data_IF_021410143217
#
_entry.id   IF_021410143217
#
_cell.length_a   1.000
_cell.length_b   1.000
_cell.length_c   1.000
_cell.angle_alpha   90.00
_cell.angle_beta   90.00
_cell.angle_gamma   90.00
#
_symmetry.space_group_name_H-M   'P 1'
#
loop_
_entity.id
_entity.type
_entity.pdbx_description
1 polymer ?
#
# COMPACT_ATOMS: atom_id res chain seq x y z
N UNK A 1 16.03 -9.05 20.61
CA UNK A 1 16.02 -8.60 19.44
C UNK A 1 16.38 -7.13 19.41
N UNK A 2 16.82 -6.43 18.48
CA UNK A 2 17.17 -5.14 18.62
C UNK A 2 16.19 -4.24 18.02
N UNK A 3 16.12 -3.04 18.04
CA UNK A 3 15.28 -1.91 17.52
C UNK A 3 15.19 -2.08 15.53
N UNK A 4 14.22 -1.67 15.26
CA UNK A 4 14.44 -2.44 13.69
C UNK A 4 12.87 -1.55 12.99
N UNK A 5 13.18 -0.72 11.76
CA UNK A 5 12.05 -0.32 11.50
C UNK A 5 12.46 -0.51 9.82
N UNK A 6 10.99 -0.24 8.92
CA UNK A 6 11.38 -0.18 8.04
C UNK A 6 10.18 -0.04 7.46
N UNK A 7 10.59 1.23 5.78
CA UNK A 7 9.10 1.64 5.11
C UNK A 7 9.13 1.59 3.76
N UNK A 8 8.01 0.92 3.81
CA UNK A 8 7.51 0.52 2.31
C UNK A 8 6.44 0.75 1.70
N UNK A 9 6.04 0.29 0.24
CA UNK A 9 5.14 0.16 -0.29
C UNK A 9 4.17 -0.96 0.06
N UNK A 10 3.15 -0.36 0.99
CA UNK A 10 1.88 -2.05 1.53
C UNK A 10 0.82 -2.24 0.41
N UNK A 11 0.67 -1.17 -0.20
CA UNK A 11 -0.57 -1.50 -0.75
C UNK A 11 -0.75 -0.42 -2.45
N UNK A 12 -0.60 -1.29 -3.45
CA UNK A 12 -0.85 -0.51 -4.68
C UNK A 12 -2.05 -0.62 -5.55
N UNK A 13 -1.92 0.58 -6.25
CA UNK A 13 -3.19 -0.06 -7.70
C UNK A 13 -2.37 1.36 -8.47
N UNK A 14 -2.77 0.42 -9.58
CA UNK A 14 -1.57 1.04 -10.94
C UNK A 14 -3.28 0.89 -12.03
N UNK A 15 -3.00 2.05 -12.50
CA UNK A 15 -4.00 2.29 -14.22
C UNK A 15 -3.52 2.42 -15.42
N UNK A 16 -3.01 1.50 -16.33
CA UNK A 16 -2.58 1.70 -17.12
C UNK A 16 -3.64 1.89 -18.45
N UNK A 17 -3.27 2.07 -19.68
CA UNK A 17 -4.04 3.39 -20.15
C UNK A 17 -4.89 1.90 -21.62
N UNK A 18 -6.17 1.91 -21.73
CA UNK A 18 -6.53 0.88 -21.52
C UNK A 18 -6.09 0.75 -23.61
N UNK A 19 -5.88 1.60 -24.11
CA UNK A 19 -4.99 1.77 -25.43
C UNK A 19 -3.56 1.23 -25.94
N UNK A 20 -3.17 1.04 -24.90
CA UNK A 20 -1.47 0.04 -24.72
C UNK A 20 -1.67 -1.12 -25.57
N UNK A 21 -3.42 -1.91 -25.18
CA UNK A 21 -3.45 -3.59 -26.10
C UNK A 21 -3.42 -3.17 -27.43
N UNK A 22 -3.47 -2.55 -28.14
CA UNK A 22 -3.36 -2.36 -29.41
C UNK A 22 -1.99 -2.38 -29.93
N UNK A 23 -0.82 -2.52 -29.11
CA UNK A 23 0.27 -2.72 -29.45
C UNK A 23 0.83 -4.09 -29.44
N UNK A 24 -0.12 -4.71 -28.75
CA UNK A 24 -0.21 -6.38 -28.74
C UNK A 24 -0.93 -6.68 -29.62
N UNK A 25 -0.32 -7.97 -29.83
CA UNK A 25 -0.81 -9.26 -30.95
C UNK A 25 -2.08 -9.78 -30.15
N UNK A 26 -2.95 -10.52 -31.13
CA UNK A 26 -3.90 -11.61 -30.67
C UNK A 26 -3.27 -12.64 -29.53
N UNK A 27 -3.31 -13.04 -28.52
CA UNK A 27 -3.03 -14.42 -28.20
C UNK A 27 -3.89 -15.12 -27.68
N UNK A 28 -3.28 -16.79 -27.65
CA UNK A 28 -4.17 -17.78 -27.39
C UNK A 28 -4.30 -17.72 -25.78
N UNK A 29 -3.42 -17.65 -25.27
CA UNK A 29 -3.37 -17.77 -24.06
C UNK A 29 -3.98 -16.98 -22.80
N UNK A 30 -3.88 -15.75 -22.83
CA UNK A 30 -4.31 -14.29 -22.14
C UNK A 30 -4.79 -13.57 -22.37
N UNK A 31 -5.55 -12.87 -22.24
CA UNK A 31 -6.64 -11.74 -22.48
C UNK A 31 -5.16 -10.78 -22.67
N UNK A 32 -5.46 -9.71 -24.16
CA UNK A 32 -4.41 -8.95 -24.06
C UNK A 32 -4.37 -7.15 -22.85
N UNK A 33 -5.08 -7.27 -22.30
CA UNK A 33 -5.04 -6.59 -20.78
C UNK A 33 -4.57 -7.09 -19.75
N UNK A 34 -4.40 -8.37 -19.96
CA UNK A 34 -3.56 -9.09 -18.85
C UNK A 34 -2.45 -9.21 -19.25
N UNK A 35 -1.85 -8.73 -20.58
CA UNK A 35 -0.78 -8.84 -21.51
C UNK A 35 0.33 -8.04 -21.38
N UNK A 36 -0.65 -6.61 -21.51
CA UNK A 36 -0.21 -5.18 -21.19
C UNK A 36 0.19 -4.89 -19.41
N UNK A 37 -0.57 -5.63 -18.25
CA UNK A 37 -0.24 -5.35 -17.21
C UNK A 37 1.09 -6.68 -16.88
N UNK A 38 1.06 -7.74 -17.86
CA UNK A 38 2.15 -8.31 -17.37
C UNK A 38 3.70 -7.98 -18.04
N UNK A 39 3.48 -7.06 -18.93
CA UNK A 39 4.73 -6.57 -19.46
C UNK A 39 5.56 -5.60 -18.98
N UNK A 40 4.77 -5.11 -18.25
CA UNK A 40 5.55 -3.87 -16.72
C UNK A 40 5.71 -5.51 -15.31
N UNK A 41 4.63 -5.49 -15.41
CA UNK A 41 5.22 -6.60 -13.61
C UNK A 41 5.39 -8.18 -14.09
N UNK A 42 5.27 -8.88 -15.32
CA UNK A 42 5.60 -10.03 -14.93
C UNK A 42 4.92 -11.07 -14.54
N UNK A 43 3.72 -10.79 -14.05
CA UNK A 43 2.75 -11.53 -13.43
C UNK A 43 2.69 -13.17 -14.11
N UNK A 44 2.57 -13.37 -14.97
CA UNK A 44 2.43 -14.40 -15.90
C UNK A 44 3.53 -15.30 -15.53
N UNK A 45 4.80 -15.29 -15.68
CA UNK A 45 5.88 -15.52 -15.17
C UNK A 45 6.15 -16.10 -13.85
N UNK A 46 5.68 -14.77 -13.21
CA UNK A 46 6.22 -14.99 -11.18
C UNK A 46 4.79 -16.01 -11.15
N UNK A 47 3.66 -15.98 -11.27
CA UNK A 47 2.53 -17.00 -10.61
C UNK A 47 2.56 -17.92 -11.57
N UNK A 48 2.15 -19.09 -11.09
CA UNK A 48 1.57 -20.33 -11.90
C UNK A 48 0.10 -21.01 -11.72
N UNK A 49 -0.21 -19.72 -10.68
CA UNK A 49 -2.10 -20.06 -10.67
C UNK A 49 -2.17 -18.67 -10.76
N UNK A 50 -3.56 -19.23 -11.47
CA UNK A 50 -4.57 -17.83 -12.32
C UNK A 50 -6.32 -18.11 -12.14
N UNK A 51 -7.06 -17.32 -11.95
CA UNK A 51 -8.34 -16.93 -12.02
C UNK A 51 -9.04 -16.04 -12.26
N UNK A 52 -10.21 -16.64 -13.49
CA UNK A 52 -10.78 -15.48 -13.82
C UNK A 52 -12.06 -15.06 -13.05
N UNK A 53 -11.90 -13.77 -12.78
CA UNK A 53 -13.50 -13.82 -11.96
C UNK A 53 -14.15 -12.46 -12.31
N UNK A 54 -15.45 -11.68 -11.72
CA UNK A 54 -15.71 -10.51 -12.08
C UNK A 54 -15.20 -9.81 -11.44
N UNK A 55 -14.99 -8.40 -12.03
CA UNK A 55 -14.56 -7.16 -11.68
C UNK A 55 -14.91 -6.50 -10.85
N UNK A 56 -14.41 -5.52 -9.92
CA UNK A 56 -15.23 -4.62 -9.07
C UNK A 56 -14.47 -3.43 -9.31
N UNK A 57 -15.29 -1.96 -8.52
CA UNK A 57 -15.17 -0.33 -8.81
C UNK A 57 -15.15 -0.32 -10.28
N UNK A 58 -16.51 -1.18 -10.63
CA UNK A 58 -16.50 -0.62 -12.63
C UNK A 58 -16.19 -1.37 -13.39
N UNK A 59 -15.31 -1.97 -12.78
CA UNK A 59 -14.88 -3.38 -13.50
C UNK A 59 -15.69 -4.08 -14.16
N UNK A 60 -16.07 -4.92 -15.19
CA UNK A 60 -16.40 -6.33 -15.62
C UNK A 60 -15.94 -7.51 -15.18
N UNK A 61 -14.53 -7.44 -15.76
CA UNK A 61 -13.56 -8.31 -16.32
C UNK A 61 -12.52 -8.53 -14.92
N UNK A 62 -11.97 -9.60 -14.71
CA UNK A 62 -10.76 -9.80 -13.79
C UNK A 62 -10.32 -11.29 -13.80
N UNK A 63 -8.63 -11.23 -13.98
CA UNK A 63 -7.41 -12.05 -13.85
C UNK A 63 -6.84 -11.97 -12.62
N UNK A 64 -6.71 -12.72 -11.57
CA UNK A 64 -6.20 -12.98 -10.41
C UNK A 64 -5.16 -13.71 -11.14
N UNK A 65 -3.72 -13.16 -9.76
CA UNK A 65 -2.92 -13.52 -9.67
C UNK A 65 -2.78 -14.31 -8.19
N UNK A 66 -2.21 -15.34 -7.80
CA UNK A 66 -1.71 -15.74 -6.74
C UNK A 66 -2.96 -15.96 -5.43
N UNK A 67 -4.20 -16.15 -6.04
CA UNK A 67 -5.21 -16.61 -5.52
C UNK A 67 -5.04 -17.86 -4.71
N UNK A 68 -5.68 -18.21 -3.39
CA UNK A 68 -5.14 -19.32 -2.66
C UNK A 68 -3.90 -19.43 -1.99
N UNK A 69 -2.20 -18.75 -2.84
CA UNK A 69 -1.81 -19.01 -2.48
C UNK A 69 -0.78 -18.05 -1.07
N UNK A 70 -0.93 -18.71 0.21
CA UNK A 70 -1.16 -17.46 1.47
C UNK A 70 -1.59 -16.13 1.27
N UNK A 71 -3.14 -16.13 0.76
CA UNK A 71 -3.46 -15.23 0.55
C UNK A 71 -3.39 -14.04 0.03
N UNK A 72 -2.17 -14.25 -0.85
CA UNK A 72 -2.12 -13.12 -2.18
C UNK A 72 -2.89 -13.03 -3.06
N UNK A 73 -3.08 -11.66 -3.46
CA UNK A 73 -3.94 -11.28 -3.97
C UNK A 73 -3.25 -9.90 -4.88
N UNK A 74 -3.65 -10.56 -6.47
CA UNK A 74 -3.39 -9.33 -7.08
C UNK A 74 -4.07 -9.47 -8.84
N UNK A 75 -4.84 -8.52 -8.74
CA UNK A 75 -5.90 -8.50 -9.65
C UNK A 75 -6.21 -7.47 -10.63
N UNK A 76 -5.94 -8.04 -12.18
CA UNK A 76 -5.82 -6.99 -13.60
C UNK A 76 -7.09 -7.38 -13.65
N UNK A 77 -7.59 -6.24 -13.92
CA UNK A 77 -9.19 -5.76 -13.95
C UNK A 77 -9.62 -4.65 -14.57
N UNK A 78 -10.46 -5.13 -15.55
CA UNK A 78 -10.83 -4.31 -16.89
C UNK A 78 -12.36 -3.91 -17.36
N UNK A 79 -12.71 -3.29 -18.36
CA UNK A 79 -14.42 -3.07 -18.64
C UNK A 79 -14.00 -2.64 -20.39
N UNK A 80 -14.61 -3.38 -21.07
CA UNK A 80 -14.27 -3.76 -22.44
C UNK A 80 -15.44 -2.60 -23.38
N UNK A 81 -16.86 -2.08 -22.37
CA UNK A 81 -17.53 -0.83 -22.45
C UNK A 81 -17.20 0.00 -22.12
N UNK A 82 -15.71 0.70 -21.08
CA UNK A 82 -15.91 1.93 -20.37
C UNK A 82 -13.86 1.91 -20.60
N UNK A 83 -13.50 1.79 -21.64
CA UNK A 83 -12.58 2.15 -21.85
C UNK A 83 -11.68 3.43 -21.57
N UNK A 84 -12.10 4.31 -21.18
CA UNK A 84 -11.85 5.04 -20.27
C UNK A 84 -11.38 5.00 -18.72
N UNK A 85 -12.04 4.18 -18.22
CA UNK A 85 -11.62 3.37 -16.95
C UNK A 85 -9.78 2.93 -16.96
N UNK A 86 -9.38 2.84 -18.23
CA UNK A 86 -7.87 1.70 -18.12
C UNK A 86 -7.75 0.31 -18.01
N UNK A 87 -6.97 -0.04 -17.88
CA UNK A 87 -6.86 -1.58 -17.03
C UNK A 87 -5.87 -0.92 -15.72
N UNK A 88 -6.92 -1.78 -14.55
CA UNK A 88 -6.44 -1.63 -13.33
C UNK A 88 -5.73 -2.91 -12.65
N UNK A 89 -4.85 -2.64 -12.34
CA UNK A 89 -3.83 -3.65 -11.53
C UNK A 89 -4.23 -3.08 -10.05
N UNK A 90 -4.55 -4.42 -8.93
CA UNK A 90 -4.82 -4.18 -7.65
C UNK A 90 -3.99 -4.68 -7.03
N UNK A 91 -2.49 -4.50 -6.45
CA UNK A 91 -2.12 -5.17 -5.38
C UNK A 91 -2.41 -5.26 -4.23
N UNK A 92 -2.87 -6.26 -3.47
CA UNK A 92 -3.20 -5.77 -2.05
C UNK A 92 -1.61 -6.20 -1.11
N UNK A 93 -1.72 -6.37 0.02
CA UNK A 93 -0.44 -5.72 1.11
C UNK A 93 0.12 -7.23 1.30
N UNK A 94 -0.54 -8.76 0.86
CA UNK A 94 -0.05 -10.36 0.79
C UNK A 94 0.14 -10.15 -0.33
N UNK A 95 -0.47 -9.68 -1.66
CA UNK A 95 -0.31 -9.56 -2.61
C UNK A 95 1.18 -9.23 -3.59
N UNK A 96 1.17 -8.04 -2.63
CA UNK A 96 2.67 -7.51 -2.50
C UNK A 96 3.38 -8.28 -2.16
N UNK A 97 3.49 -8.37 -1.22
CA UNK A 97 4.51 -9.03 -0.15
C UNK A 97 4.87 -10.53 -1.26
N UNK A 98 4.10 -11.34 -1.79
CA UNK A 98 3.84 -12.68 -2.43
C UNK A 98 4.71 -12.44 -3.75
N UNK A 99 4.19 -10.91 -4.42
CA UNK A 99 5.06 -10.70 -5.68
C UNK A 99 6.36 -10.28 -5.47
N UNK A 100 7.00 -9.30 -4.89
CA UNK A 100 8.37 -9.31 -4.03
C UNK A 100 8.79 -10.75 -4.00
N UNK A 101 8.56 -11.88 -2.99
CA UNK A 101 9.24 -12.51 -2.25
C UNK A 101 9.37 -13.56 -3.63
N UNK A 102 8.31 -13.92 -4.58
CA UNK A 102 8.30 -14.34 -6.00
C UNK A 102 9.72 -13.77 -7.16
N UNK A 103 9.55 -12.50 -7.50
CA UNK A 103 10.60 -12.11 -7.91
C UNK A 103 12.08 -12.10 -7.33
N UNK A 104 12.46 -12.08 -6.32
CA UNK A 104 13.29 -12.33 -6.02
C UNK A 104 14.11 -13.45 -5.45
N UNK A 105 13.55 -14.86 -5.41
CA UNK A 105 13.34 -16.13 -5.31
C UNK A 105 13.92 -16.73 -6.96
N UNK A 106 12.99 -15.81 -7.83
CA UNK A 106 13.43 -16.20 -8.99
C UNK A 106 14.85 -15.53 -9.83
N UNK A 107 15.13 -14.45 -9.23
CA UNK A 107 16.20 -13.32 -9.07
C UNK A 107 15.98 -12.03 -10.07
N UNK A 108 14.61 -11.81 -10.29
CA UNK A 108 13.92 -10.84 -10.56
C UNK A 108 13.87 -9.25 -9.46
N UNK A 109 14.75 -8.50 -10.18
CA UNK A 109 14.82 -7.24 -8.94
C UNK A 109 13.73 -6.42 -9.81
N UNK A 110 12.91 -6.23 -8.25
CA UNK A 110 11.81 -5.26 -8.04
C UNK A 110 12.09 -4.49 -7.95
N UNK A 111 12.00 -2.94 -8.41
CA UNK A 111 12.45 -2.10 -8.84
C UNK A 111 11.03 -0.84 -8.74
N UNK A 112 10.29 -0.88 -7.54
CA UNK A 112 9.34 0.33 -7.85
C UNK A 112 9.21 1.35 -8.48
N UNK A 113 10.12 2.02 -8.39
CA UNK A 113 10.55 3.72 -8.84
C UNK A 113 10.64 3.28 -10.46
N UNK A 114 11.06 2.34 -10.84
CA UNK A 114 11.12 2.00 -12.65
C UNK A 114 10.01 2.10 -13.26
N UNK A 115 9.40 0.74 -12.19
CA UNK A 115 7.76 0.49 -12.39
C UNK A 115 7.23 1.62 -12.55
N UNK A 116 6.86 2.49 -11.49
CA UNK A 116 6.15 3.71 -11.81
C UNK A 116 6.73 4.65 -12.52
N UNK A 117 7.99 5.13 -13.24
CA UNK A 117 8.47 5.75 -14.05
C UNK A 117 7.81 4.92 -15.64
N UNK A 118 7.94 4.09 -15.78
CA UNK A 118 7.32 3.39 -17.04
C UNK A 118 5.99 3.50 -17.29
N UNK A 119 4.94 2.89 -15.84
CA UNK A 119 3.53 3.77 -16.01
C UNK A 119 3.34 4.81 -16.53
N UNK A 120 4.09 5.80 -16.07
CA UNK A 120 3.69 7.16 -16.15
C UNK A 120 4.20 7.72 -17.58
N UNK A 121 5.84 7.54 -18.24
CA UNK A 121 5.80 7.30 -19.90
C UNK A 121 4.84 7.01 -20.60
N UNK A 122 3.87 5.81 -20.23
CA UNK A 122 2.65 5.25 -20.93
C UNK A 122 1.55 5.96 -20.59
N UNK A 123 1.97 7.04 -19.73
CA UNK A 123 0.25 7.97 -19.88
C UNK A 123 -0.28 6.95 -18.62
N UNK A 124 -0.23 6.19 -17.95
CA UNK A 124 -0.76 5.68 -16.61
C UNK A 124 -0.57 6.45 -15.82
N UNK A 125 -1.15 5.93 -14.55
CA UNK A 125 -0.88 6.42 -13.14
C UNK A 125 -1.32 5.43 -12.02
N UNK A 126 -0.63 6.04 -11.03
CA UNK A 126 -0.63 5.53 -9.60
C UNK A 126 -2.49 6.22 -9.03
N UNK A 127 -3.33 4.79 -8.35
CA UNK A 127 -5.09 5.27 -8.57
C UNK A 127 -5.15 5.20 -6.71
N UNK A 128 -4.04 4.58 -6.19
CA UNK A 128 -4.11 3.94 -4.70
C UNK A 128 -2.71 3.84 -4.17
N UNK A 129 -1.58 4.28 -3.38
CA UNK A 129 -0.95 4.07 -3.04
C UNK A 129 -0.64 4.23 -0.90
N UNK A 130 -0.87 2.95 -0.76
CA UNK A 130 -0.66 2.70 0.96
C UNK A 130 1.19 2.84 1.47
N UNK A 131 1.52 3.68 2.17
CA UNK A 131 3.02 4.04 2.72
C UNK A 131 3.20 3.01 4.09
N UNK A 132 3.70 1.90 4.60
CA UNK A 132 4.01 1.46 6.18
C UNK A 132 4.93 1.88 6.01
N UNK A 133 5.17 2.67 7.77
CA UNK A 133 6.56 2.43 8.42
C UNK A 133 6.34 1.19 9.41
N UNK A 134 7.31 0.48 9.69
CA UNK A 134 6.89 -0.78 10.41
C UNK A 134 7.85 -0.12 11.91
N UNK A 135 7.25 -0.26 12.57
CA UNK A 135 8.61 0.12 14.14
C UNK A 135 8.66 -1.20 14.87
N UNK A 136 9.54 -1.61 14.90
CA UNK A 136 9.52 -2.74 15.97
C UNK A 136 11.01 -2.92 16.91
N UNK A 137 10.00 -3.12 18.56
CA UNK A 137 10.99 -3.13 19.41
C UNK A 137 11.58 -1.51 19.73
N UNK A 138 10.29 -0.72 19.81
CA UNK A 138 10.90 0.93 20.10
C UNK A 138 10.44 1.50 21.03
N UNK A 139 9.99 -0.01 22.31
CA UNK A 139 9.44 0.19 23.35
C UNK A 139 8.41 1.08 23.51
N UNK A 140 7.48 1.15 22.58
CA UNK A 140 6.42 2.30 22.91
C UNK A 140 5.03 1.55 22.27
N UNK A 141 3.94 1.94 22.47
CA UNK A 141 2.68 1.06 22.15
C UNK A 141 1.33 1.95 21.54
N UNK A 142 0.40 1.97 20.86
CA UNK A 142 -0.29 2.35 20.22
C UNK A 142 -1.12 3.25 21.74
N UNK A 143 -1.14 2.85 22.44
CA UNK A 143 -2.03 3.01 23.89
C UNK A 143 -1.52 3.83 24.01
N UNK A 144 -0.42 3.78 24.50
CA UNK A 144 0.54 5.53 25.03
C UNK A 144 0.39 6.44 24.03
N UNK A 145 0.38 6.40 22.72
CA UNK A 145 -0.06 7.44 21.89
C UNK A 145 -0.67 8.24 21.92
N UNK A 146 -2.10 7.21 22.61
CA UNK A 146 -3.54 7.78 22.41
C UNK A 146 -3.52 8.47 23.40
N UNK A 147 -3.01 7.78 24.89
CA UNK A 147 -3.10 8.60 26.09
C UNK A 147 -2.63 9.81 25.78
N UNK A 148 -1.67 10.07 25.68
CA UNK A 148 -0.75 11.40 24.90
C UNK A 148 -1.43 12.26 24.46
N UNK A 149 -1.87 11.91 23.22
CA UNK A 149 -3.33 12.53 22.66
C UNK A 149 -4.52 12.87 23.22
N UNK A 150 -4.67 12.26 24.15
CA UNK A 150 -6.03 12.60 25.12
C UNK A 150 -5.81 13.63 26.28
N UNK A 151 -4.18 13.61 26.74
CA UNK A 151 -4.23 14.07 27.64
C UNK A 151 -3.50 15.54 27.22
N UNK A 152 -3.63 15.85 25.90
CA UNK A 152 -2.88 16.63 24.84
C UNK A 152 -1.57 17.32 25.26
N UNK A 153 -0.57 16.14 25.36
CA UNK A 153 0.59 15.80 25.61
C UNK A 153 1.10 15.79 24.18
N UNK A 154 0.55 15.61 23.16
CA UNK A 154 1.05 15.22 21.58
C UNK A 154 -0.48 15.85 21.01
N UNK A 155 0.26 15.81 19.85
CA UNK A 155 -0.91 16.41 18.94
C UNK A 155 -0.12 16.17 17.01
N UNK A 156 -1.05 16.02 16.59
CA UNK A 156 -1.02 16.08 14.99
C UNK A 156 -0.78 17.04 14.49
N UNK A 157 -0.04 17.46 13.49
CA UNK A 157 -0.12 18.76 12.53
C UNK A 157 -0.63 18.26 11.05
N UNK A 158 -1.12 18.98 10.00
CA UNK A 158 -1.27 18.75 9.08
C UNK A 158 -0.61 19.68 8.00
N UNK A 159 -0.79 19.32 6.60
CA UNK A 159 0.13 19.74 5.41
C UNK A 159 0.34 21.67 6.02
N UNK A 160 -0.23 22.57 6.49
CA UNK A 160 -0.67 23.84 7.09
C UNK A 160 0.45 23.55 8.24
N UNK A 161 0.64 23.00 9.02
CA UNK A 161 1.38 23.17 10.57
C UNK A 161 0.31 23.61 11.25
N UNK A 162 -0.78 23.28 10.62
CA UNK A 162 -2.10 23.08 12.00
C UNK A 162 -2.82 22.17 13.02
N UNK A 163 -2.52 22.19 13.85
CA UNK A 163 -3.36 20.62 14.63
C UNK A 163 -4.81 20.34 13.81
N UNK A 164 -4.01 19.13 13.92
CA UNK A 164 -5.45 18.44 13.47
C UNK A 164 -6.88 18.18 14.82
N UNK A 165 -7.49 18.59 14.47
CA UNK A 165 -8.58 18.50 15.71
C UNK A 165 -8.78 16.86 15.93
N UNK A 166 -9.25 16.58 17.50
CA UNK A 166 -9.43 15.31 17.41
C UNK A 166 -10.71 14.34 16.97
N UNK A 167 -11.95 14.95 16.46
CA UNK A 167 -12.80 14.69 16.14
C UNK A 167 -12.70 13.93 14.83
N UNK A 168 -11.46 14.19 14.35
CA UNK A 168 -11.01 13.56 13.27
C UNK A 168 -10.53 12.24 13.43
N UNK A 169 -10.10 11.63 14.47
CA UNK A 169 -9.61 10.57 15.82
C UNK A 169 -10.37 9.74 15.67
N UNK A 170 -10.56 8.64 15.28
CA UNK A 170 -10.93 7.62 15.57
C UNK A 170 -10.54 5.98 15.95
N UNK A 171 -10.58 5.52 17.91
CA UNK A 171 -9.98 4.42 18.27
C UNK A 171 -10.34 3.68 18.09
N UNK A 172 -10.24 2.69 17.83
CA UNK A 172 -10.34 0.90 17.76
C UNK A 172 -9.51 -0.06 18.87
N UNK A 173 -10.58 -0.63 19.79
CA UNK A 173 -9.67 -1.32 21.10
C UNK A 173 -10.74 -2.11 21.91
N UNK A 174 -10.63 -2.88 23.08
CA UNK A 174 -11.36 -2.89 23.86
C UNK A 174 -11.56 -2.36 25.06
N UNK A 175 -11.67 -2.73 26.07
CA UNK A 175 -12.31 -1.55 27.29
C UNK A 175 -10.33 -1.29 27.66
N UNK A 176 -10.00 -2.38 27.88
CA UNK A 176 -8.90 -2.26 28.70
C UNK A 176 -7.41 -1.45 28.11
N UNK A 177 -7.45 -1.85 26.33
CA UNK A 177 -6.40 -1.39 25.90
C UNK A 177 -6.63 -1.14 24.04
N UNK A 178 -6.54 0.16 23.95
CA UNK A 178 -6.35 0.54 22.41
C UNK A 178 -5.20 0.36 21.56
N UNK A 179 -5.42 -0.56 20.41
CA UNK A 179 -5.50 -1.64 19.48
C UNK A 179 -5.14 -0.82 18.30
N UNK A 180 -5.81 0.46 18.04
CA UNK A 180 -6.04 0.86 16.68
C UNK A 180 -6.46 2.68 16.63
N UNK A 181 -5.35 3.83 15.90
CA UNK A 181 -5.90 4.74 15.82
C UNK A 181 -5.72 5.48 14.54
N UNK A 182 -7.28 5.64 13.70
CA UNK A 182 -7.55 6.31 12.94
C UNK A 182 -7.66 7.75 12.83
N UNK A 183 -6.83 8.62 11.54
CA UNK A 183 -7.02 10.18 11.69
C UNK A 183 -7.76 10.19 10.09
N UNK A 184 -8.58 11.09 10.28
CA UNK A 184 -8.84 11.13 8.86
C UNK A 184 -10.03 10.16 8.72
N UNK A 185 -10.64 10.16 7.37
CA UNK A 185 -11.74 9.47 6.93
C UNK A 185 -11.31 8.11 6.08
N UNK A 186 -11.91 7.50 5.80
CA UNK A 186 -11.79 5.89 4.94
C UNK A 186 -12.18 6.50 3.47
N UNK A 187 -12.91 7.69 3.54
CA UNK A 187 -13.74 7.87 2.53
C UNK A 187 -12.88 9.34 1.64
N UNK A 188 -11.73 10.02 2.23
CA UNK A 188 -11.19 10.82 1.43
C UNK A 188 -9.74 10.14 0.95
N UNK A 189 -9.46 11.33 0.08
CA UNK A 189 -7.55 10.74 -0.59
C UNK A 189 -6.67 10.34 0.78
N UNK A 190 -6.82 10.91 1.43
CA UNK A 190 -5.77 10.57 2.79
C UNK A 190 -6.27 9.98 3.40
N UNK A 191 -5.68 9.36 4.23
CA UNK A 191 -6.38 8.51 5.76
C UNK A 191 -4.75 7.62 6.09
N UNK A 192 -5.02 8.13 7.53
CA UNK A 192 -3.85 6.99 8.74
C UNK A 192 -4.38 6.42 9.51
N UNK A 193 -3.90 5.04 9.92
CA UNK A 193 -3.68 4.41 10.70
C UNK A 193 -2.55 3.90 11.30
N UNK A 194 -2.43 4.24 12.84
CA UNK A 194 -2.01 3.46 13.45
C UNK A 194 -1.79 2.37 14.27
N UNK A 195 -1.55 1.24 14.30
CA UNK A 195 -2.03 -0.12 14.70
C UNK A 195 -1.16 -0.86 15.66
N UNK A 196 -1.50 -1.82 16.18
CA UNK A 196 -0.70 -2.73 16.72
C UNK A 196 -0.51 -4.68 15.69
N UNK A 197 0.37 -4.39 15.03
CA UNK A 197 0.89 -4.72 14.03
C UNK A 197 1.43 -6.42 14.46
N UNK A 198 2.13 -6.02 15.71
CA UNK A 198 2.34 -7.32 16.51
C UNK A 198 0.87 -7.93 17.00
N UNK A 199 0.13 -7.82 17.16
CA UNK A 199 -1.37 -8.64 17.54
C UNK A 199 -1.92 -8.85 16.30
N UNK A 200 -1.62 -7.70 15.23
CA UNK A 200 -2.61 -8.50 14.01
C UNK A 200 -1.73 -9.58 13.51
N UNK A 201 -0.49 -9.98 13.26
CA UNK A 201 0.48 -10.59 12.83
C UNK A 201 0.88 -12.14 13.81
N UNK A 202 0.32 -12.10 15.00
CA UNK A 202 0.44 -13.33 16.10
C UNK A 202 -0.75 -14.52 15.50
N UNK A 203 -1.80 -13.72 14.98
CA UNK A 203 -2.62 -14.85 14.65
C UNK A 203 -2.56 -16.13 13.88
N UNK A 204 -3.38 -16.47 13.57
CA UNK A 204 -2.86 -17.96 13.47
C UNK A 204 -2.46 -18.02 11.34
N UNK A 205 -3.18 -17.46 10.70
CA UNK A 205 -2.57 -16.54 9.33
C UNK A 205 -1.93 -15.77 8.96
N UNK A 206 -1.63 -14.96 10.35
CA UNK A 206 -0.17 -13.97 10.05
C UNK A 206 0.76 -14.62 9.44
N UNK A 207 1.26 -13.69 8.12
CA UNK A 207 2.09 -14.01 7.56
C UNK A 207 3.72 -13.50 7.80
N UNK A 208 3.87 -12.91 8.78
CA UNK A 208 5.10 -12.35 9.65
C UNK A 208 4.82 -13.05 11.33
N UNK A 209 4.11 -13.94 11.69
CA UNK A 209 4.22 -14.40 12.63
C UNK A 209 5.15 -15.00 13.51
N UNK A 210 5.94 -15.53 12.97
CA UNK A 210 7.50 -15.74 13.64
C UNK A 210 7.89 -14.49 13.97
N UNK A 211 8.05 -13.37 13.40
CA UNK A 211 8.56 -11.70 13.74
C UNK A 211 7.77 -11.42 14.84
N UNK A 212 6.48 -11.25 14.84
CA UNK A 212 5.57 -11.26 16.03
C UNK A 212 5.72 -11.33 17.21
N UNK A 213 6.36 -12.88 17.08
CA UNK A 213 6.69 -13.83 18.53
C UNK A 213 7.85 -13.10 19.01
N UNK A 214 8.76 -12.81 18.26
CA UNK A 214 10.16 -12.78 18.48
C UNK A 214 10.39 -11.48 19.28
N UNK A 215 9.52 -10.29 18.75
CA UNK A 215 9.52 -9.25 19.22
C UNK A 215 8.96 -8.61 20.38
N UNK A 216 9.42 -7.45 21.10
CA UNK A 216 8.55 -6.96 22.45
C UNK A 216 7.39 -6.37 21.83
N UNK A 217 7.35 -5.48 20.95
CA UNK A 217 6.71 -4.28 20.26
C UNK A 217 6.68 -4.29 18.54
N UNK A 218 5.35 -4.26 18.11
CA UNK A 218 5.36 -3.48 16.85
C UNK A 218 4.48 -3.01 16.63
N UNK A 219 4.60 -1.46 16.37
CA UNK A 219 3.50 -0.20 15.84
C UNK A 219 3.93 -0.09 14.18
N UNK A 220 2.74 -0.51 13.39
CA UNK A 220 2.86 0.03 12.22
C UNK A 220 2.23 1.66 11.88
N UNK A 221 2.60 2.17 11.39
CA UNK A 221 1.96 3.58 11.17
C UNK A 221 1.69 3.57 9.12
N UNK A 222 0.84 3.48 8.79
CA UNK A 222 0.16 3.20 7.35
C UNK A 222 -0.77 4.49 7.36
N UNK A 223 -0.21 5.02 6.04
CA UNK A 223 -0.85 6.02 5.16
C UNK A 223 -1.41 5.51 3.72
N UNK A 224 -2.89 5.50 3.50
CA UNK A 224 -3.72 5.08 2.34
C UNK A 224 -3.53 6.59 1.80
N UNK A 225 -3.30 6.90 0.34
CA UNK A 225 -3.65 7.88 -0.42
C UNK A 225 -4.03 7.36 -1.62
N UNK A 226 -5.35 8.11 -2.06
CA UNK A 226 -6.09 7.56 -3.22
C UNK A 226 -6.17 8.50 -3.79
N UNK A 227 -6.92 8.62 -5.09
CA UNK A 227 -7.58 9.35 -5.90
C UNK A 227 -6.09 10.45 -6.96
N UNK A 228 -6.66 11.60 -6.48
CA UNK A 228 -5.86 12.73 -6.97
C UNK A 228 -4.37 12.97 -6.10
N UNK A 229 -4.68 12.29 -4.60
CA UNK A 229 -3.10 12.76 -3.84
C UNK A 229 -2.24 11.61 -4.21
N UNK A 230 -3.30 9.97 -4.92
CA UNK A 230 -2.07 9.03 -4.89
C UNK A 230 -1.39 9.47 -6.55
N UNK A 231 -2.48 9.93 -7.61
CA UNK A 231 -1.18 10.38 -8.75
C UNK A 231 -0.67 11.46 -8.79
N UNK A 232 -0.56 12.46 -7.67
CA UNK A 232 0.15 13.52 -7.57
C UNK A 232 1.72 12.92 -6.97
N UNK A 233 1.57 11.55 -6.16
CA UNK A 233 2.49 11.39 -5.19
C UNK A 233 3.15 10.37 -6.49
N UNK A 234 2.62 9.51 -7.14
CA UNK A 234 3.38 8.91 -8.39
C UNK A 234 3.71 9.80 -9.16
N UNK A 235 3.31 10.78 -9.67
CA UNK A 235 3.70 11.43 -10.54
C UNK A 235 5.18 12.04 -10.28
N UNK A 236 5.15 12.52 -8.65
CA UNK A 236 6.19 12.53 -8.09
C UNK A 236 7.28 11.71 -7.79
N UNK A 237 7.28 10.40 -7.50
CA UNK A 237 7.75 9.81 -7.32
C UNK A 237 8.76 8.96 -8.87
N UNK A 238 7.78 9.25 -10.32
CA UNK A 238 8.49 8.98 -11.29
C UNK A 238 9.44 10.41 -12.01
N UNK A 239 9.27 11.65 -11.24
CA UNK A 239 10.33 12.08 -11.17
C UNK A 239 11.60 12.14 -10.88
N UNK A 240 11.81 11.57 -9.51
CA UNK A 240 12.76 11.04 -8.75
C UNK A 240 13.91 10.80 -9.99
N UNK A 241 15.21 11.09 -9.54
CA UNK A 241 16.59 10.42 -10.24
C UNK A 241 16.88 9.44 -9.24
N UNK A 242 16.63 9.10 -8.30
CA UNK A 242 16.99 7.81 -7.29
C UNK A 242 15.77 6.67 -7.77
N UNK A 243 16.95 5.32 -7.15
CA UNK A 243 15.88 4.39 -7.17
C UNK A 243 15.27 4.27 -6.16
N UNK A 244 15.97 4.53 -4.56
CA UNK A 244 15.22 4.72 -3.53
C UNK A 244 14.38 5.53 -2.94
N UNK A 245 13.15 5.55 -3.24
CA UNK A 245 11.98 6.03 -3.09
C UNK A 245 11.68 6.16 -1.78
N UNK A 246 12.25 5.25 -0.96
CA UNK A 246 11.40 5.04 0.68
C UNK A 246 11.58 6.41 1.43
N UNK A 247 12.88 7.15 1.51
CA UNK A 247 12.97 8.75 2.63
C UNK A 247 12.05 9.63 2.05
N UNK A 248 11.94 9.68 0.69
CA UNK A 248 10.82 10.73 0.43
C UNK A 248 9.13 10.16 0.58
N UNK A 249 8.94 9.39 0.33
CA UNK A 249 7.62 8.87 0.98
C UNK A 249 7.34 8.89 2.50
N UNK A 250 8.51 8.41 2.91
CA UNK A 250 8.05 8.72 4.45
C UNK A 250 8.02 10.46 4.44
N UNK A 251 8.65 11.28 3.90
CA UNK A 251 8.62 12.91 3.62
C UNK A 251 7.01 13.15 3.70
N UNK A 252 6.81 12.46 2.84
CA UNK A 252 4.84 12.91 2.15
C UNK A 252 4.06 12.24 3.22
N UNK A 253 4.30 11.51 4.20
CA UNK A 253 3.50 10.95 5.17
C UNK A 253 3.74 12.11 6.28
N UNK A 254 4.99 12.36 7.13
CA UNK A 254 5.20 13.58 7.82
C UNK A 254 4.51 14.83 7.67
N UNK A 255 4.90 15.30 6.30
CA UNK A 255 4.53 16.31 5.70
C UNK A 255 2.88 16.74 6.16
N UNK A 256 1.95 15.04 5.86
CA UNK A 256 0.59 15.17 6.39
C UNK A 256 0.05 15.13 7.88
N UNK A 257 0.77 14.20 8.39
CA UNK A 257 0.70 13.84 9.74
C UNK A 257 2.56 13.57 10.54
N UNK A 258 2.39 15.38 10.93
CA UNK A 258 3.16 14.90 12.17
C UNK A 258 2.60 14.84 13.56
N UNK A 259 3.23 13.80 13.99
CA UNK A 259 3.02 13.65 15.69
C UNK A 259 4.07 14.47 15.97
N UNK A 260 3.62 15.51 16.91
CA UNK A 260 4.52 16.34 17.67
C UNK A 260 4.24 16.39 19.26
N UNK A 261 4.95 16.89 20.43
CA UNK A 261 5.02 17.06 21.66
C UNK A 261 4.85 18.16 21.64
N UNK A 262 3.67 18.60 22.78
CA UNK A 262 3.82 20.07 23.23
C UNK A 262 5.25 20.20 23.86
N UNK A 263 5.57 21.04 23.79
CA UNK A 263 6.91 21.95 24.41
C UNK A 263 6.45 22.20 25.66
N UNK A 264 7.24 22.08 26.41
CA UNK A 264 7.09 22.23 28.19
C UNK A 264 7.76 23.96 28.26
#
# INVERSE_FOLDING_TARGET
METMNNIKIDQLRINIPYDEIYQLEDSQDLPKEVLVADNLLHLAWLFKSNTVSHGHNGNTSSYNFGSGEQGGNISVMWNESRKDMGILVDFTATGKALYESLAELHGIPVNWKKIIEELYEKMGHISRLDIATDLINYGFSVNEIIQRLKNEESFFLNTQGNKISSNRFKIIGNYEEAQTLYVGSRKSDAFLRIYDKKVEQDRADGLYRNLARSCNDWVRVEAEFKHRLAKDLGRYIATLTIDNIYPYLLGCVLERWSLVDKEE
#
